data_IF_489446748760
#
_entry.id   IF_489446748760
#
_cell.length_a   1.000
_cell.length_b   1.000
_cell.length_c   1.000
_cell.angle_alpha   90.00
_cell.angle_beta   90.00
_cell.angle_gamma   90.00
#
_symmetry.space_group_name_H-M   'P 1'
#
loop_
_entity.id
_entity.type
_entity.pdbx_description
1 polymer ?
#
# COMPACT_ATOMS: atom_id res chain seq x y z
N UNK A 1 0.91 8.94 -3.11
CA UNK A 1 -0.44 8.45 -2.93
C UNK A 1 -1.24 8.26 -1.89
N UNK A 2 -2.54 8.78 -2.29
CA UNK A 2 -3.36 8.78 -1.14
C UNK A 2 -5.30 8.00 -1.63
N UNK A 3 -5.12 6.86 -0.71
CA UNK A 3 -6.33 5.93 -1.43
C UNK A 3 -6.83 5.55 -0.15
N UNK A 4 -8.17 4.50 -0.82
CA UNK A 4 -8.70 4.02 0.20
C UNK A 4 -9.48 2.36 -0.32
N UNK A 5 -9.65 1.44 0.31
CA UNK A 5 -10.24 0.29 -0.17
C UNK A 5 -10.51 -0.85 0.78
N UNK A 6 -11.54 -1.44 0.49
CA UNK A 6 -12.18 -2.26 1.33
C UNK A 6 -11.38 -3.57 1.91
N UNK A 7 -11.31 -3.85 3.05
CA UNK A 7 -10.76 -5.43 3.67
C UNK A 7 -11.50 -6.46 3.24
N UNK A 8 -12.86 -6.65 2.85
CA UNK A 8 -13.20 -7.80 2.73
C UNK A 8 -13.68 -7.80 1.05
N UNK A 9 -13.90 -6.65 0.33
CA UNK A 9 -14.38 -6.58 -1.10
C UNK A 9 -13.03 -6.49 -2.15
N UNK A 10 -12.37 -5.90 -1.22
CA UNK A 10 -11.17 -4.94 -2.08
C UNK A 10 -11.28 -3.99 -2.98
N UNK A 11 -12.25 -3.45 -2.82
CA UNK A 11 -12.31 -2.46 -3.89
C UNK A 11 -11.94 -1.41 -3.41
N UNK A 12 -11.26 -0.62 -4.60
CA UNK A 12 -10.09 0.50 -4.23
C UNK A 12 -10.74 1.59 -4.97
N UNK A 13 -10.21 3.03 -3.99
CA UNK A 13 -10.27 4.05 -4.91
C UNK A 13 -9.18 5.11 -4.62
N UNK A 14 -8.80 5.62 -5.70
CA UNK A 14 -7.34 6.97 -5.55
C UNK A 14 -8.09 8.08 -4.94
N UNK A 15 -7.66 8.35 -4.22
CA UNK A 15 -8.25 9.89 -3.53
C UNK A 15 -7.56 10.99 -4.29
N UNK A 16 -5.91 10.99 -3.87
CA UNK A 16 -4.82 11.76 -4.82
C UNK A 16 -3.94 11.29 -5.14
N UNK A 17 -3.33 11.50 -5.93
CA UNK A 17 -2.14 10.81 -7.00
C UNK A 17 -1.18 11.42 -6.79
N UNK A 18 0.44 10.74 -6.91
CA UNK A 18 1.53 11.52 -7.00
C UNK A 18 1.94 11.24 -8.15
N UNK A 19 2.37 12.54 -8.40
CA UNK A 19 3.07 12.68 -9.79
C UNK A 19 4.48 11.60 -9.89
N UNK A 20 4.96 12.09 -8.97
CA UNK A 20 6.63 10.66 -8.73
C UNK A 20 6.25 9.04 -9.33
N UNK A 21 4.79 8.81 -8.53
CA UNK A 21 4.17 7.34 -9.23
C UNK A 21 3.73 7.11 -10.64
N UNK A 22 3.68 8.59 -11.27
CA UNK A 22 3.16 9.04 -12.51
C UNK A 22 3.95 7.66 -14.08
N UNK A 23 3.42 6.96 -14.82
CA UNK A 23 3.92 6.37 -15.47
C UNK A 23 3.80 4.90 -15.42
N UNK A 24 3.54 4.34 -14.42
CA UNK A 24 3.09 2.82 -14.09
C UNK A 24 2.10 2.62 -13.98
N UNK A 25 0.92 3.62 -13.93
CA UNK A 25 -0.60 3.22 -14.55
C UNK A 25 -1.37 2.54 -13.16
N UNK A 26 -0.08 2.02 -12.22
CA UNK A 26 -1.05 1.76 -11.23
C UNK A 26 -1.82 2.25 -10.30
N UNK A 27 -1.55 3.39 -10.37
CA UNK A 27 -2.72 4.42 -9.47
C UNK A 27 -4.26 4.63 -10.25
N UNK A 28 -4.47 3.77 -11.28
CA UNK A 28 -5.63 4.15 -11.91
C UNK A 28 -6.32 2.88 -11.18
N UNK A 29 -5.97 1.69 -10.45
CA UNK A 29 -6.54 0.33 -10.14
C UNK A 29 -7.72 0.54 -9.31
N UNK A 30 -8.78 -0.30 -9.75
CA UNK A 30 -10.10 -0.21 -9.02
C UNK A 30 -10.14 -1.38 -7.78
N UNK A 31 -9.03 -2.35 -7.88
CA UNK A 31 -9.18 -3.43 -6.84
C UNK A 31 -7.79 -3.49 -6.34
N UNK A 32 -7.73 -3.87 -5.10
CA UNK A 32 -6.55 -3.87 -4.49
C UNK A 32 -5.75 -5.20 -4.40
N UNK A 33 -6.42 -6.43 -4.88
CA UNK A 33 -5.83 -7.53 -5.11
C UNK A 33 -5.10 -7.45 -6.74
N UNK A 34 -5.70 -6.97 -7.73
CA UNK A 34 -5.13 -6.37 -8.64
C UNK A 34 -4.04 -5.56 -8.31
N UNK A 35 -3.86 -4.59 -7.65
CA UNK A 35 -3.06 -3.57 -7.21
C UNK A 35 -1.89 -4.08 -6.52
N UNK A 36 -1.79 -5.12 -5.87
CA UNK A 36 -1.25 -5.82 -5.13
C UNK A 36 -0.02 -6.69 -6.23
N UNK A 37 -0.95 -6.92 -6.77
CA UNK A 37 -0.35 -8.40 -8.12
C UNK A 37 -0.04 -7.21 -9.15
N UNK A 38 0.05 -6.70 -9.27
CA UNK A 38 0.60 -5.65 -10.30
C UNK A 38 2.35 -4.72 -9.88
N UNK A 39 1.91 -4.81 -8.25
CA UNK A 39 3.21 -4.21 -7.77
C UNK A 39 4.57 -5.08 -7.55
N UNK A 40 3.91 -6.61 -7.21
CA UNK A 40 4.86 -7.55 -7.32
C UNK A 40 5.26 -7.95 -8.55
N UNK A 41 4.08 -8.10 -9.75
CA UNK A 41 4.64 -8.83 -10.98
C UNK A 41 5.46 -8.31 -12.23
N UNK A 42 5.10 -6.48 -11.96
CA UNK A 42 5.95 -5.67 -12.59
C UNK A 42 7.41 -4.85 -11.53
N UNK A 43 7.84 -5.83 -10.69
CA UNK A 43 8.93 -5.71 -9.95
C UNK A 43 8.54 -3.96 -9.53
N UNK A 44 7.70 -3.77 -9.08
CA UNK A 44 7.63 -2.44 -8.45
C UNK A 44 7.99 -2.10 -6.92
N UNK A 45 7.96 -3.33 -6.38
CA UNK A 45 8.53 -3.71 -5.04
C UNK A 45 9.68 -4.58 -5.26
N UNK A 46 10.53 -3.71 -4.71
CA UNK A 46 11.92 -4.45 -4.64
C UNK A 46 11.99 -6.52 -4.52
N UNK A 47 13.02 -6.86 -5.31
CA UNK A 47 12.69 -8.75 -5.33
C UNK A 47 12.98 -8.79 -3.83
N UNK A 48 13.72 -8.54 -3.43
CA UNK A 48 14.29 -8.45 -1.70
C UNK A 48 13.43 -8.54 -0.79
N UNK A 49 12.24 -7.23 -0.93
CA UNK A 49 11.53 -7.00 0.10
C UNK A 49 9.70 -8.02 -0.37
N UNK A 50 10.08 -8.60 -1.40
CA UNK A 50 8.69 -8.56 -2.07
C UNK A 50 7.77 -10.14 -1.74
N UNK A 51 8.70 -11.19 -0.76
CA UNK A 51 8.11 -12.17 -0.24
C UNK A 51 7.36 -11.83 1.10
N UNK A 52 7.98 -10.83 1.98
CA UNK A 52 7.60 -10.14 3.26
C UNK A 52 6.28 -9.00 2.92
N UNK A 53 6.46 -8.63 1.87
CA UNK A 53 5.48 -7.77 1.19
C UNK A 53 3.88 -8.49 1.16
N UNK A 54 4.37 -9.60 0.27
CA UNK A 54 3.07 -10.37 0.54
C UNK A 54 2.60 -11.11 1.36
N UNK A 55 3.39 -11.04 2.19
CA UNK A 55 2.69 -12.13 3.57
C UNK A 55 1.83 -11.11 3.95
N UNK A 56 2.44 -9.81 4.41
CA UNK A 56 1.37 -8.42 5.36
C UNK A 56 0.39 -8.25 4.55
N UNK A 57 0.56 -7.86 3.12
CA UNK A 57 -0.80 -7.31 2.44
C UNK A 57 -1.41 -8.23 1.86
N UNK A 58 -1.97 -9.02 2.60
CA UNK A 58 -3.19 -9.67 2.35
C UNK A 58 -4.06 -9.04 2.97
N UNK A 59 -5.22 -9.07 2.72
CA UNK A 59 -6.74 -8.77 3.13
C UNK A 59 -6.54 -9.40 4.28
N UNK A 60 -6.46 -10.38 4.46
CA UNK A 60 -6.59 -11.43 5.90
C UNK A 60 -6.03 -10.80 6.42
N UNK A 61 -4.58 -10.64 6.68
CA UNK A 61 -3.26 -10.11 7.18
C UNK A 61 -3.59 -8.53 7.92
N UNK A 62 -4.36 -8.04 6.79
CA UNK A 62 -4.52 -6.43 7.19
C UNK A 62 -5.92 -6.08 8.30
N UNK A 63 -6.69 -7.32 8.00
CA UNK A 63 -8.04 -7.40 9.02
C UNK A 63 -7.36 -7.58 10.14
N UNK A 64 -6.54 -8.79 10.29
CA UNK A 64 -6.25 -9.25 11.53
C UNK A 64 -5.32 -7.82 12.17
N UNK A 65 -4.27 -7.31 12.15
CA UNK A 65 -3.71 -6.29 12.27
C UNK A 65 -4.56 -4.98 12.74
N UNK A 66 -5.55 -4.80 11.90
CA UNK A 66 -6.44 -3.24 11.97
C UNK A 66 -7.10 -3.29 13.20
N UNK A 67 -8.02 -4.86 13.38
CA UNK A 67 -9.15 -5.02 14.04
C UNK A 67 -8.79 -6.07 15.86
N UNK A 68 -7.53 -6.62 15.91
CA UNK A 68 -7.07 -7.41 16.27
C UNK A 68 -5.73 -7.15 17.52
N UNK A 69 -5.03 -5.90 17.01
CA UNK A 69 -3.75 -5.98 17.26
C UNK A 69 -3.59 -4.16 17.46
N UNK A 70 -3.44 -3.05 16.19
CA UNK A 70 -2.93 -1.80 16.72
C UNK A 70 -3.77 -1.15 15.88
N UNK A 71 -4.85 -1.15 15.73
CA UNK A 71 -5.78 -0.21 14.49
C UNK A 71 -5.17 0.60 13.50
N UNK A 72 -3.66 0.28 13.48
CA UNK A 72 -3.34 0.97 12.09
C UNK A 72 -1.97 0.12 11.96
N UNK A 73 -1.49 0.07 10.33
CA UNK A 73 -0.49 -0.55 9.83
C UNK A 73 0.64 0.45 9.31
N UNK A 74 2.00 0.37 9.43
CA UNK A 74 2.83 1.22 8.87
C UNK A 74 4.07 -0.02 8.62
N UNK A 75 4.20 0.16 6.97
CA UNK A 75 5.34 -0.69 6.49
C UNK A 75 5.65 -0.03 5.53
N UNK A 76 7.40 -0.57 5.80
CA UNK A 76 8.42 0.01 5.04
C UNK A 76 9.32 -0.99 3.93
N UNK A 77 9.23 -1.02 2.44
CA UNK A 77 10.02 -1.23 1.74
C UNK A 77 10.40 -0.41 0.76
N UNK A 78 11.45 -1.09 -0.51
CA UNK A 78 11.88 -0.53 -1.28
C UNK A 78 10.94 -0.53 -2.27
N UNK A 79 10.51 0.67 -2.94
CA UNK A 79 9.61 0.94 -4.54
C UNK A 79 10.44 1.48 -5.52
N UNK A 80 9.81 0.98 -6.75
CA UNK A 80 10.79 1.18 -8.04
C UNK A 80 9.98 2.83 -8.17
N UNK A 81 10.76 3.53 -8.43
CA UNK A 81 10.76 5.16 -9.44
C UNK A 81 11.93 5.33 -10.22
N UNK A 82 11.05 6.15 -11.02
CA UNK A 82 11.90 6.21 -12.23
C UNK A 82 13.10 6.58 -12.13
N UNK A 83 13.75 6.86 -11.29
CA UNK A 83 15.28 6.64 -10.67
C UNK A 83 15.57 5.49 -10.20
N UNK A 84 14.95 4.83 -9.84
CA UNK A 84 15.49 3.34 -9.54
C UNK A 84 14.39 3.20 -7.92
N UNK A 85 15.26 2.22 -7.01
CA UNK A 85 14.47 1.90 -5.98
C UNK A 85 14.58 2.51 -4.74
N UNK A 86 13.54 3.40 -4.26
CA UNK A 86 13.90 3.99 -2.67
C UNK A 86 12.75 3.72 -1.77
N UNK A 87 13.07 3.91 -0.40
CA UNK A 87 12.71 3.32 0.53
C UNK A 87 11.19 3.88 0.90
N UNK A 88 10.14 3.35 1.24
CA UNK A 88 8.94 3.91 0.88
C UNK A 88 8.54 3.54 2.27
N UNK A 89 7.38 4.47 2.87
CA UNK A 89 6.54 3.69 4.07
C UNK A 89 5.29 4.15 3.70
N UNK A 90 4.58 2.81 3.79
CA UNK A 90 2.77 2.67 3.40
C UNK A 90 2.35 2.99 4.93
N UNK A 91 1.63 3.16 4.72
CA UNK A 91 0.57 3.51 6.07
C UNK A 91 -1.31 3.59 5.91
N UNK A 92 -1.51 2.31 7.08
CA UNK A 92 -2.65 1.88 6.61
C UNK A 92 -3.59 2.58 7.99
N UNK A 93 -4.69 3.38 7.91
CA UNK A 93 -5.76 3.53 9.14
C UNK A 93 -7.42 3.32 8.75
N UNK A 94 -8.13 3.15 9.81
CA UNK A 94 -9.49 3.29 9.72
C UNK A 94 -9.77 4.33 9.00
N UNK A 95 -10.65 4.33 7.88
CA UNK A 95 -11.23 5.06 7.72
C UNK A 95 -12.41 5.75 8.77
N UNK A 96 -13.38 7.25 8.46
CA UNK A 96 -14.50 7.67 9.52
C UNK A 96 -15.38 7.03 9.55
N UNK A 97 -15.57 6.18 8.37
CA UNK A 97 -16.53 5.07 8.07
C UNK A 97 -16.18 3.48 8.55
N UNK A 98 -15.42 3.56 8.41
CA UNK A 98 -15.20 2.21 9.30
C UNK A 98 -15.63 1.14 10.13
N UNK A 99 -16.17 -0.03 9.79
CA UNK A 99 -16.57 -1.06 10.97
C UNK A 99 -16.15 -1.94 10.25
N UNK A 100 -16.16 -3.21 11.29
CA UNK A 100 -16.16 -4.83 10.76
C UNK A 100 -16.78 -5.02 9.73
N UNK A 101 -17.97 -4.50 9.67
CA UNK A 101 -18.77 -5.21 8.52
C UNK A 101 -18.59 -4.30 7.29
N UNK A 102 -18.13 -3.29 7.65
CA UNK A 102 -17.81 -2.67 5.98
C UNK A 102 -16.66 -1.59 6.64
N UNK A 103 -15.24 -2.29 6.33
CA UNK A 103 -14.22 -2.39 6.91
C UNK A 103 -13.42 -1.67 5.51
N UNK A 104 -13.55 -0.06 5.23
CA UNK A 104 -12.83 1.11 4.76
C UNK A 104 -11.33 1.75 5.11
N UNK A 105 -10.38 1.74 4.72
CA UNK A 105 -9.65 1.78 5.07
C UNK A 105 -8.32 3.10 4.23
N UNK A 106 -7.99 3.85 4.57
CA UNK A 106 -7.27 4.87 3.97
C UNK A 106 -5.50 4.28 4.04
N UNK A 107 -5.31 4.46 2.66
CA UNK A 107 -3.35 3.82 2.42
C UNK A 107 -2.82 4.77 1.93
N UNK A 108 -1.88 5.47 2.85
CA UNK A 108 -1.05 6.45 2.21
C UNK A 108 0.42 6.06 2.11
N UNK A 109 0.76 6.54 0.71
CA UNK A 109 2.03 6.27 0.60
C UNK A 109 3.30 6.70 0.05
N UNK A 110 3.90 7.14 1.16
CA UNK A 110 4.78 8.20 1.71
C UNK A 110 6.54 7.71 0.70
N UNK A 111 6.72 8.44 0.01
CA UNK A 111 8.37 8.23 -0.78
C UNK A 111 9.39 9.45 0.07
N UNK A 112 11.31 8.72 0.45
CA UNK A 112 11.41 9.09 0.86
C UNK A 112 13.25 8.88 -0.02
N UNK A 113 12.95 9.56 -0.74
CA UNK A 113 13.53 9.26 -2.05
C UNK A 113 15.21 10.10 -2.02
N UNK A 114 15.49 11.18 -0.80
CA UNK A 114 16.63 12.31 -0.40
C UNK A 114 16.40 11.37 1.06
N UNK A 115 15.94 10.80 1.47
CA UNK A 115 16.41 9.99 3.12
C UNK A 115 16.91 8.48 2.93
N UNK A 116 18.27 8.79 3.21
CA UNK A 116 18.77 7.11 3.41
C UNK A 116 18.18 6.82 4.71
N UNK A 117 17.57 5.53 4.64
CA UNK A 117 17.12 5.05 5.87
C UNK A 117 18.90 4.87 7.15
N UNK A 118 19.10 4.54 6.56
CA UNK A 118 20.39 4.24 7.17
C UNK A 118 21.43 5.36 7.35
N UNK A 119 20.60 6.17 7.59
CA UNK A 119 21.28 7.77 8.59
C UNK A 119 20.39 7.90 9.25
#
# INVERSE_FOLDING_TARGET
LLSRFNLITGGMETIKRDSSLAGFGIEYETDYQTYMSRLLDEQLVHPDDADEFRSIMTLDQLRLRMFHEKGSVIYRFRRKFKAGYFWTSLELFPDAECSKENPWVVMVIHESPSVNPDL
#
